data_IF_594833184478
#
_entry.id   IF_594833184478
#
_cell.length_a   1.000
_cell.length_b   1.000
_cell.length_c   1.000
_cell.angle_alpha   90.00
_cell.angle_beta   90.00
_cell.angle_gamma   90.00
#
_symmetry.space_group_name_H-M   'P 1'
#
loop_
_entity.id
_entity.type
_entity.pdbx_description
1 polymer ?
#
# COMPACT_ATOMS: atom_id res chain seq x y z
N UNK A 1 -4.28 12.60 11.77
CA UNK A 1 -4.63 11.21 11.25
C UNK A 1 -4.85 10.85 9.69
N UNK A 2 -3.75 10.57 9.53
CA UNK A 2 -3.44 10.31 8.24
C UNK A 2 -4.24 9.02 7.76
N UNK A 3 -3.90 7.50 8.29
CA UNK A 3 -4.31 6.44 7.94
C UNK A 3 -5.53 6.15 8.96
N UNK A 4 -7.06 6.14 8.61
CA UNK A 4 -8.28 5.73 8.89
C UNK A 4 -8.94 4.34 8.76
N UNK A 5 -9.66 4.13 9.91
CA UNK A 5 -10.56 2.73 9.46
C UNK A 5 -11.69 2.91 10.63
N UNK A 6 -12.58 1.92 10.55
CA UNK A 6 -13.75 1.79 11.02
C UNK A 6 -14.10 0.30 11.16
N UNK A 7 -13.80 -0.60 12.23
CA UNK A 7 -13.95 -2.09 12.18
C UNK A 7 -15.31 -2.41 12.06
N UNK A 8 -15.94 -2.98 11.31
CA UNK A 8 -17.26 -3.63 11.16
C UNK A 8 -17.48 -4.37 12.56
N UNK A 9 -18.40 -4.08 12.92
CA UNK A 9 -19.39 -4.80 14.09
C UNK A 9 -18.96 -6.87 14.33
N UNK A 10 -18.08 -7.11 15.11
CA UNK A 10 -17.77 -8.70 14.88
C UNK A 10 -19.28 -9.55 14.90
N UNK A 11 -20.34 -9.27 15.20
CA UNK A 11 -21.51 -9.83 14.51
C UNK A 11 -21.51 -9.66 12.74
N UNK A 12 -21.44 -8.38 12.20
CA UNK A 12 -21.27 -8.47 10.86
C UNK A 12 -20.09 -8.82 10.28
N UNK A 13 -19.05 -9.38 10.96
CA UNK A 13 -17.60 -10.06 10.28
C UNK A 13 -18.29 -11.31 9.72
N UNK A 14 -18.25 -11.34 8.14
CA UNK A 14 -18.20 -12.47 7.21
C UNK A 14 -17.45 -13.63 7.36
N UNK A 15 -17.68 -14.44 8.07
CA UNK A 15 -17.03 -16.12 8.36
C UNK A 15 -16.33 -16.65 6.57
N UNK A 16 -15.36 -17.61 6.81
CA UNK A 16 -14.55 -17.56 5.21
C UNK A 16 -15.20 -19.38 5.21
N UNK A 17 -15.09 -19.29 4.24
CA UNK A 17 -14.86 -20.95 4.01
C UNK A 17 -16.44 -21.48 3.53
N UNK A 18 -16.88 -22.96 3.61
CA UNK A 18 -18.03 -23.56 3.22
C UNK A 18 -19.34 -23.64 4.60
N UNK A 19 -20.58 -23.50 4.65
CA UNK A 19 -21.60 -24.25 5.21
C UNK A 19 -20.93 -25.81 6.12
N UNK A 20 -20.78 -25.08 7.39
CA UNK A 20 -19.95 -26.39 8.24
C UNK A 20 -18.86 -26.52 8.95
N UNK A 21 -18.40 -25.65 8.04
CA UNK A 21 -16.31 -25.42 8.26
C UNK A 21 -16.24 -23.92 7.79
N UNK A 22 -17.05 -22.78 8.38
CA UNK A 22 -16.50 -21.98 8.36
C UNK A 22 -15.51 -21.46 8.99
N UNK A 23 -14.79 -20.32 9.33
CA UNK A 23 -13.67 -20.00 10.33
C UNK A 23 -13.01 -18.31 9.77
N UNK A 24 -12.79 -18.17 10.91
CA UNK A 24 -12.17 -16.50 11.41
C UNK A 24 -10.82 -17.25 11.87
N UNK A 25 -9.62 -16.11 10.80
CA UNK A 25 -8.51 -15.57 11.36
C UNK A 25 -8.37 -14.59 11.80
N UNK A 26 -7.23 -13.85 12.46
CA UNK A 26 -6.93 -12.58 13.05
C UNK A 26 -7.44 -11.82 11.72
N UNK A 27 -6.94 -11.66 10.76
CA UNK A 27 -6.86 -11.16 9.78
C UNK A 27 -8.40 -10.97 9.22
N UNK A 28 -8.75 -11.93 8.71
CA UNK A 28 -11.02 -11.90 8.76
C UNK A 28 -11.13 -11.30 9.45
N UNK A 29 -11.06 -11.15 11.12
CA UNK A 29 -11.70 -10.19 11.92
C UNK A 29 -11.49 -8.44 11.99
N UNK A 30 -10.16 -8.30 11.00
CA UNK A 30 -10.07 -6.68 10.52
C UNK A 30 -10.65 -6.49 9.69
N UNK A 31 -11.83 -6.82 9.06
CA UNK A 31 -13.20 -6.62 8.20
C UNK A 31 -13.60 -5.36 8.91
N UNK A 32 -13.14 -4.05 7.96
CA UNK A 32 -13.50 -2.59 8.15
C UNK A 32 -13.91 -2.04 7.19
N UNK A 33 -14.20 -0.62 6.80
CA UNK A 33 -14.13 0.60 6.20
C UNK A 33 -12.70 1.39 6.46
N UNK A 34 -11.54 1.88 5.48
CA UNK A 34 -10.63 2.44 5.80
C UNK A 34 -10.56 3.07 4.44
N UNK A 35 -9.56 4.09 5.08
CA UNK A 35 -9.53 5.60 3.83
C UNK A 35 -8.14 5.93 4.14
N UNK A 36 -7.23 6.56 3.78
CA UNK A 36 -6.07 7.50 3.79
C UNK A 36 -6.40 9.31 3.65
N UNK A 37 -6.45 10.24 4.75
CA UNK A 37 -6.31 11.85 4.96
C UNK A 37 -5.27 12.10 4.39
N UNK A 38 -4.93 12.32 2.93
CA UNK A 38 -3.94 13.41 2.49
C UNK A 38 -3.57 14.86 2.53
N UNK A 39 -3.51 15.67 3.39
CA UNK A 39 -4.24 16.85 3.16
C UNK A 39 -5.95 16.90 3.35
N UNK A 40 -6.23 17.80 2.35
CA UNK A 40 -7.92 17.99 1.90
C UNK A 40 -8.25 16.75 0.84
N UNK A 41 -7.60 16.08 0.85
CA UNK A 41 -7.71 15.07 0.31
C UNK A 41 -7.90 13.49 0.89
N UNK A 42 -9.05 12.84 0.01
CA UNK A 42 -9.51 11.37 0.99
C UNK A 42 -9.22 10.09 0.12
N UNK A 43 -8.14 9.45 0.13
CA UNK A 43 -7.82 8.39 -0.58
C UNK A 43 -8.54 6.86 -0.30
N UNK A 44 -8.57 6.45 -1.10
CA UNK A 44 -9.82 5.34 -1.17
C UNK A 44 -11.06 5.44 -0.74
N UNK A 45 -11.28 7.01 -0.97
CA UNK A 45 -12.68 7.50 -0.69
C UNK A 45 -13.50 6.97 -1.86
N UNK A 46 -14.62 5.96 -2.84
CA UNK A 46 -14.53 5.80 -3.59
C UNK A 46 -16.12 7.29 -4.29
N UNK A 47 -15.83 7.25 -5.87
CA UNK A 47 -16.50 8.60 -6.27
C UNK A 47 -18.05 8.15 -6.39
N UNK A 48 -19.01 9.71 -6.38
CA UNK A 48 -20.29 9.69 -6.17
C UNK A 48 -21.23 8.60 -7.13
N UNK A 49 -20.25 7.99 -8.49
CA UNK A 49 -20.81 7.46 -9.18
C UNK A 49 -20.54 5.91 -8.74
N UNK A 50 -19.63 5.61 -8.66
CA UNK A 50 -18.90 4.25 -7.99
C UNK A 50 -20.11 3.65 -7.03
N UNK A 51 -20.23 4.74 -5.86
CA UNK A 51 -21.23 4.47 -4.85
C UNK A 51 -22.50 4.30 -5.25
N UNK A 52 -23.09 5.24 -6.48
CA UNK A 52 -24.34 4.90 -7.17
C UNK A 52 -24.52 3.02 -7.92
N UNK A 53 -23.20 3.10 -8.04
CA UNK A 53 -23.16 1.28 -8.53
C UNK A 53 -22.74 0.44 -7.31
N UNK A 54 -23.23 0.91 -6.43
CA UNK A 54 -23.34 -0.28 -4.59
C UNK A 54 -22.05 -0.49 -4.41
N UNK A 55 -21.00 0.44 -4.72
CA UNK A 55 -19.44 0.60 -3.97
C UNK A 55 -20.05 1.28 -2.53
N UNK A 56 -19.54 0.66 -1.27
CA UNK A 56 -19.05 1.87 0.49
C UNK A 56 -18.43 3.22 -0.58
N UNK A 57 -18.71 3.71 0.71
CA UNK A 57 -17.96 5.06 0.93
C UNK A 57 -16.27 5.00 0.85
N UNK A 58 -16.06 4.40 2.15
CA UNK A 58 -14.43 3.87 1.63
C UNK A 58 -14.34 2.25 1.39
N UNK A 59 -13.04 2.01 1.36
CA UNK A 59 -12.47 1.22 1.07
C UNK A 59 -13.19 -0.17 1.71
N UNK A 60 -13.88 -0.86 1.55
CA UNK A 60 -14.20 -1.76 2.28
C UNK A 60 -13.98 -4.01 2.25
N UNK A 61 -12.79 -3.31 2.85
CA UNK A 61 -11.71 -4.59 3.25
C UNK A 61 -10.91 -4.91 4.77
N UNK A 62 -10.29 -6.04 4.81
CA UNK A 62 -9.38 -6.04 6.03
C UNK A 62 -8.47 -4.75 5.96
N UNK A 63 -8.52 -4.23 6.83
CA UNK A 63 -7.31 -2.81 7.29
C UNK A 63 -6.23 -3.50 7.63
N UNK A 64 -6.28 -4.93 7.89
CA UNK A 64 -4.65 -5.76 7.93
C UNK A 64 -4.13 -5.71 6.95
N UNK A 65 -4.83 -5.21 5.67
CA UNK A 65 -3.80 -5.23 4.38
C UNK A 65 -3.12 -4.40 4.24
N UNK A 66 -3.63 -2.96 4.63
CA UNK A 66 -3.03 -1.50 4.57
C UNK A 66 -2.07 -1.40 5.47
N UNK A 67 -2.46 -1.98 6.81
CA UNK A 67 -1.41 -2.01 7.67
C UNK A 67 -0.64 -2.73 7.74
N UNK A 68 -0.45 -3.93 6.81
CA UNK A 68 0.73 -5.07 7.00
C UNK A 68 1.46 -4.06 5.49
N UNK A 69 0.98 -3.73 4.12
CA UNK A 69 1.48 -2.61 3.55
C UNK A 69 2.12 -1.52 4.11
N UNK A 70 1.86 -0.89 4.90
CA UNK A 70 2.62 0.63 5.91
C UNK A 70 3.89 -0.38 6.09
N UNK A 71 3.72 -1.02 7.10
CA UNK A 71 4.38 -1.31 7.80
C UNK A 71 5.84 -2.10 7.38
N UNK A 72 5.52 -2.72 6.02
CA UNK A 72 6.50 -3.68 5.23
C UNK A 72 7.36 -2.90 4.15
N UNK A 73 6.40 -1.50 3.63
CA UNK A 73 7.12 -0.43 2.89
C UNK A 73 7.83 0.95 4.02
N UNK A 74 7.47 0.87 5.10
CA UNK A 74 7.70 2.28 5.83
C UNK A 74 9.34 2.26 6.01
N UNK A 75 10.18 1.39 5.89
CA UNK A 75 11.56 1.39 5.97
C UNK A 75 12.17 2.17 4.46
N UNK A 76 11.71 1.67 3.12
CA UNK A 76 11.97 2.32 1.78
C UNK A 76 11.12 3.74 2.04
N UNK A 77 9.79 3.75 2.79
CA UNK A 77 9.26 4.92 2.44
C UNK A 77 10.00 6.14 3.29
N UNK A 78 10.79 6.44 4.58
CA UNK A 78 11.60 6.74 5.15
C UNK A 78 13.07 7.07 4.81
N UNK A 79 13.34 6.42 3.94
CA UNK A 79 14.43 5.86 3.14
C UNK A 79 15.09 7.51 2.30
N UNK A 80 15.61 8.54 2.11
CA UNK A 80 15.40 9.67 1.52
C UNK A 80 16.15 9.34 -0.06
N UNK A 81 14.97 9.80 -0.60
CA UNK A 81 15.05 9.68 -2.03
C UNK A 81 16.29 10.54 -2.73
N UNK A 82 17.89 10.24 -3.21
CA UNK A 82 18.18 11.52 -3.93
C UNK A 82 17.61 12.41 -4.45
N UNK A 83 18.27 13.21 -4.14
CA UNK A 83 17.70 14.82 -5.37
C UNK A 83 18.04 14.65 -6.74
N UNK A 84 18.45 14.49 -7.11
CA UNK A 84 18.93 13.65 -8.65
C UNK A 84 17.64 12.89 -9.17
N UNK A 85 17.30 11.88 -8.42
CA UNK A 85 16.45 10.62 -8.82
C UNK A 85 15.22 11.41 -8.44
N UNK A 86 14.71 12.26 -7.55
CA UNK A 86 13.04 12.77 -7.60
C UNK A 86 12.17 12.91 -8.62
N UNK A 87 13.35 13.48 -10.05
CA UNK A 87 11.98 14.01 -10.92
C UNK A 87 11.82 12.29 -11.62
N UNK A 88 12.39 11.30 -11.21
CA UNK A 88 11.78 10.10 -11.70
C UNK A 88 10.58 9.30 -11.10
N UNK A 89 10.50 9.88 -9.38
CA UNK A 89 9.57 9.30 -8.66
C UNK A 89 7.98 10.09 -8.66
N UNK A 90 8.53 11.39 -8.45
CA UNK A 90 7.37 12.54 -8.15
C UNK A 90 7.02 13.01 -9.59
N UNK A 91 5.58 13.50 -9.53
CA UNK A 91 4.59 13.84 -10.41
C UNK A 91 4.40 12.75 -11.38
N UNK A 92 4.48 12.87 -12.75
CA UNK A 92 4.07 12.49 -14.20
C UNK A 92 5.12 11.05 -14.31
N UNK A 93 5.19 10.31 -12.98
CA UNK A 93 6.16 9.03 -12.97
C UNK A 93 5.52 8.21 -14.38
N UNK A 94 4.39 8.29 -15.03
CA UNK A 94 4.10 7.40 -16.33
C UNK A 94 5.37 7.56 -17.12
N UNK A 95 5.81 8.62 -17.53
CA UNK A 95 6.62 8.81 -18.05
C UNK A 95 8.31 7.80 -18.18
N UNK A 96 8.45 7.68 -17.00
CA UNK A 96 9.43 6.10 -15.92
C UNK A 96 8.85 4.70 -16.35
N UNK A 97 7.43 4.48 -15.99
CA UNK A 97 7.32 3.32 -16.32
C UNK A 97 6.80 2.89 -17.89
N UNK A 98 6.45 3.94 -18.40
CA UNK A 98 6.50 3.55 -20.32
C UNK A 98 7.82 3.84 -20.53
N UNK A 99 8.45 4.25 -20.08
CA UNK A 99 10.29 3.76 -20.74
C UNK A 99 10.91 2.80 -20.43
N UNK A 100 10.65 2.41 -18.61
CA UNK A 100 11.14 0.97 -18.74
C UNK A 100 9.83 -0.36 -19.38
N UNK A 101 8.95 0.18 -19.36
CA UNK A 101 7.85 -1.13 -20.38
C UNK A 101 8.63 -0.65 -22.02
N UNK A 102 8.80 0.18 -22.24
CA UNK A 102 8.94 0.33 -23.87
C UNK A 102 10.49 -0.44 -23.90
N UNK A 103 11.42 0.09 -23.18
CA UNK A 103 12.66 -0.85 -23.03
C UNK A 103 12.60 -2.29 -23.13
N UNK A 104 11.70 -2.97 -22.04
CA UNK A 104 11.43 -4.48 -21.98
C UNK A 104 10.63 -5.13 -23.10
N UNK A 105 10.11 -4.00 -23.73
CA UNK A 105 9.29 -4.68 -24.40
C UNK A 105 10.75 -4.79 -26.07
N UNK A 106 11.52 -4.11 -26.10
CA UNK A 106 12.49 -4.00 -27.00
C UNK A 106 13.45 -4.89 -26.92
N UNK A 107 13.41 -5.47 -25.41
CA UNK A 107 14.95 -5.88 -24.85
C UNK A 107 14.46 -7.36 -24.47
N UNK A 108 12.81 -7.61 -24.73
CA UNK A 108 12.24 -9.14 -23.98
C UNK A 108 13.24 -11.04 -24.63
N UNK A 109 13.32 -10.89 -25.62
CA UNK A 109 14.41 -11.97 -26.04
C UNK A 109 15.64 -12.00 -24.82
N UNK A 110 15.92 -11.19 -24.48
CA UNK A 110 17.05 -11.05 -23.58
C UNK A 110 16.58 -11.56 -21.89
N UNK A 111 17.61 -12.56 -21.37
CA UNK A 111 17.91 -13.42 -20.01
C UNK A 111 19.32 -13.07 -19.70
N UNK A 112 19.69 -11.84 -19.29
CA UNK A 112 21.03 -12.12 -18.80
C UNK A 112 21.00 -11.07 -17.50
N UNK A 113 22.17 -11.66 -16.88
CA UNK A 113 22.04 -10.62 -15.72
C UNK A 113 22.14 -9.22 -15.71
N UNK A 114 21.98 -8.63 -16.71
CA UNK A 114 22.41 -7.13 -16.67
C UNK A 114 21.00 -6.96 -16.99
N UNK A 115 20.30 -7.43 -18.15
CA UNK A 115 18.66 -7.35 -18.01
C UNK A 115 17.91 -7.23 -16.92
N UNK A 116 17.96 -8.21 -16.25
CA UNK A 116 17.36 -8.12 -15.14
C UNK A 116 18.03 -7.20 -14.23
N UNK A 117 19.09 -6.56 -13.70
CA UNK A 117 19.55 -5.51 -13.53
C UNK A 117 19.02 -4.10 -13.71
N UNK A 118 18.71 -3.99 -14.93
CA UNK A 118 18.25 -2.75 -15.35
C UNK A 118 17.07 -2.71 -15.19
N UNK A 119 15.79 -3.91 -15.22
CA UNK A 119 14.54 -3.77 -15.16
C UNK A 119 14.45 -3.84 -13.29
N UNK A 120 15.34 -4.36 -12.28
CA UNK A 120 14.71 -3.95 -11.19
C UNK A 120 15.42 -2.64 -10.71
N UNK A 121 16.69 -2.50 -10.93
CA UNK A 121 17.12 -0.81 -10.68
C UNK A 121 16.22 0.28 -11.18
N UNK A 122 15.08 -0.02 -12.18
CA UNK A 122 14.68 1.05 -13.09
C UNK A 122 12.69 1.09 -12.12
N UNK A 123 12.50 -0.46 -11.74
CA UNK A 123 11.74 -0.33 -11.08
C UNK A 123 11.13 -0.84 -9.87
N UNK A 124 11.51 -1.43 -9.52
CA UNK A 124 12.03 -2.10 -7.51
C UNK A 124 12.07 -1.08 -7.14
N UNK A 125 12.37 0.33 -6.97
CA UNK A 125 12.58 1.22 -5.72
C UNK A 125 11.28 2.15 -5.67
N UNK A 126 10.79 2.23 -7.21
CA UNK A 126 9.16 2.65 -6.89
C UNK A 126 8.24 1.31 -6.57
N UNK A 127 8.70 0.53 -6.46
CA UNK A 127 7.62 -0.38 -6.16
C UNK A 127 7.74 -0.68 -4.83
N UNK A 128 8.84 -0.43 -4.33
CA UNK A 128 8.72 -0.51 -2.94
C UNK A 128 8.79 0.67 -1.92
N UNK A 129 7.92 0.81 -2.51
CA UNK A 129 7.45 2.64 -2.18
C UNK A 129 5.95 3.28 -2.94
N UNK A 130 5.31 1.71 -3.31
CA UNK A 130 3.80 1.83 -4.05
C UNK A 130 3.27 1.27 -2.87
N UNK A 131 1.87 1.63 -2.14
CA UNK A 131 1.07 0.86 -1.55
C UNK A 131 0.29 -0.09 -2.53
N UNK A 132 0.08 -1.73 -1.88
CA UNK A 132 -0.31 -2.70 -3.24
C UNK A 132 -2.04 -2.70 -2.70
N UNK A 133 -2.48 -2.18 -3.99
CA UNK A 133 -4.14 -1.86 -3.95
C UNK A 133 -4.68 -3.45 -5.07
N UNK A 134 -3.71 -4.41 -5.11
CA UNK A 134 -4.05 -5.50 -6.57
C UNK A 134 -5.35 -5.99 -5.72
N UNK A 135 -5.79 -6.44 -4.47
CA UNK A 135 -6.95 -6.82 -3.80
C UNK A 135 -8.47 -6.29 -4.47
N UNK A 136 -8.40 -4.60 -4.65
CA UNK A 136 -9.54 -3.67 -5.14
C UNK A 136 -9.40 -4.33 -6.69
N UNK A 137 -10.51 -3.52 -6.77
CA UNK A 137 -11.02 -3.69 -9.04
C UNK A 137 -11.94 -2.25 -8.66
N UNK A 138 -11.85 -1.34 -9.45
CA UNK A 138 -10.23 -1.27 -9.77
C UNK A 138 -9.24 -0.71 -8.97
N UNK A 139 -7.80 -1.48 -8.79
CA UNK A 139 -6.71 -0.78 -7.95
C UNK A 139 -6.67 0.78 -7.78
N UNK A 140 -6.35 1.12 -6.43
CA UNK A 140 -5.58 2.54 -6.55
C UNK A 140 -4.37 2.70 -6.60
N UNK A 141 -4.01 4.14 -6.83
CA UNK A 141 -1.74 3.99 -7.11
C UNK A 141 -2.06 4.94 -6.38
N UNK A 142 -1.14 4.53 -5.30
CA UNK A 142 -0.47 5.65 -4.01
C UNK A 142 0.68 5.31 -3.60
N UNK A 143 1.69 5.91 -3.96
CA UNK A 143 2.71 6.44 -3.85
C UNK A 143 3.35 7.05 -2.50
N UNK A 144 3.99 6.95 -1.72
CA UNK A 144 4.77 7.23 -0.38
C UNK A 144 6.09 7.07 -0.17
N UNK A 145 6.60 8.33 -0.64
CA UNK A 145 8.26 8.64 -0.42
C UNK A 145 8.95 9.30 0.51
N UNK A 146 10.30 9.66 0.64
CA UNK A 146 10.28 10.40 1.20
C UNK A 146 11.81 11.70 0.78
N UNK A 147 11.79 12.63 1.19
CA UNK A 147 13.42 13.52 1.00
C UNK A 147 13.57 13.40 2.08
N UNK A 148 14.76 13.95 2.29
CA UNK A 148 15.67 14.52 3.93
C UNK A 148 14.74 15.10 4.82
N UNK A 149 13.68 15.67 4.73
CA UNK A 149 12.98 16.57 5.05
C UNK A 149 11.44 15.93 5.69
N UNK A 150 11.03 15.77 4.17
CA UNK A 150 9.04 15.32 3.77
C UNK A 150 8.70 13.94 3.64
N UNK A 151 7.78 13.37 3.91
CA UNK A 151 7.28 12.53 3.14
C UNK A 151 6.28 12.98 2.62
N UNK A 152 6.60 12.30 0.68
CA UNK A 152 5.88 13.25 0.18
C UNK A 152 4.53 11.93 -0.01
N UNK A 153 3.44 11.89 -0.82
CA UNK A 153 2.19 11.02 -0.52
C UNK A 153 1.79 11.82 -2.07
N UNK A 154 1.76 10.67 -2.95
CA UNK A 154 1.13 11.22 -4.39
C UNK A 154 0.63 9.95 -4.89
N UNK A 155 -0.71 10.42 -5.66
CA UNK A 155 -1.67 9.63 -6.59
C UNK A 155 -2.30 9.96 -7.91
N UNK A 156 -2.12 8.73 -8.69
CA UNK A 156 -2.66 9.28 -10.19
C UNK A 156 -3.93 8.60 -10.00
N UNK A 157 -4.62 8.09 -9.87
CA UNK A 157 -6.10 7.12 -10.07
C UNK A 157 -7.10 7.60 -11.45
N UNK A 158 -6.92 8.35 -12.61
CA UNK A 158 -7.25 8.90 -13.80
C UNK A 158 -7.85 8.06 -14.29
N UNK A 159 -7.06 7.06 -14.48
CA UNK A 159 -6.97 5.51 -15.37
C UNK A 159 -8.10 4.37 -14.50
N UNK A 160 -8.40 4.34 -13.26
CA UNK A 160 -8.83 3.63 -12.36
C UNK A 160 -10.49 3.67 -12.54
N UNK A 161 -10.88 3.18 -13.60
CA UNK A 161 -12.44 3.57 -14.10
C UNK A 161 -13.08 2.28 -13.74
N UNK A 162 -14.54 2.30 -13.15
CA UNK A 162 -16.13 1.62 -13.18
C UNK A 162 -16.57 2.04 -13.99
N UNK A 163 -17.18 1.51 -14.58
CA UNK A 163 -18.20 2.17 -15.61
C UNK A 163 -17.46 2.81 -16.53
N UNK A 164 -16.81 3.34 -16.82
CA UNK A 164 -15.84 4.67 -17.60
C UNK A 164 -15.68 5.51 -16.96
N UNK A 165 -15.89 5.42 -15.76
CA UNK A 165 -16.42 6.96 -14.65
C UNK A 165 -14.62 6.72 -13.63
N UNK A 166 -14.19 7.65 -13.15
CA UNK A 166 -12.97 7.56 -12.20
C UNK A 166 -13.67 6.99 -11.02
N UNK A 167 -13.25 5.70 -10.46
CA UNK A 167 -13.54 4.76 -9.63
C UNK A 167 -13.81 5.82 -7.76
N UNK A 168 -12.44 6.59 -7.47
CA UNK A 168 -12.29 7.25 -6.75
C UNK A 168 -12.02 8.85 -7.00
N UNK A 169 -12.73 9.03 -5.99
CA UNK A 169 -13.22 10.56 -5.23
C UNK A 169 -11.57 11.50 -5.83
N UNK A 170 -10.26 10.86 -5.22
CA UNK A 170 -9.38 10.98 -5.26
C UNK A 170 -8.91 11.27 -6.60
N UNK A 171 -8.78 11.65 -7.96
CA UNK A 171 -8.51 11.55 -9.06
C UNK A 171 -7.24 11.47 -8.66
N UNK A 172 -6.25 12.57 -8.73
CA UNK A 172 -4.50 13.00 -8.79
C UNK A 172 -4.21 13.59 -8.19
N UNK A 173 -3.02 14.00 -7.25
CA UNK A 173 -2.80 14.93 -6.49
C UNK A 173 -1.47 14.40 -5.41
N UNK A 174 -1.38 15.82 -4.66
CA UNK A 174 0.08 15.32 -4.09
C UNK A 174 -0.17 15.94 -2.71
N UNK A 175 0.56 15.14 -1.44
CA UNK A 175 0.42 16.13 -0.44
C UNK A 175 1.73 15.40 0.34
N UNK A 176 2.18 16.44 1.30
CA UNK A 176 3.49 16.36 1.82
C UNK A 176 3.71 16.44 3.74
N UNK A 177 4.14 15.89 4.17
CA UNK A 177 3.73 15.85 5.91
C UNK A 177 5.42 16.08 6.10
N UNK A 178 5.66 16.82 7.25
CA UNK A 178 7.00 16.50 8.13
C UNK A 178 7.43 14.94 8.45
N UNK A 179 8.58 14.35 8.32
CA UNK A 179 9.23 12.41 8.44
C UNK A 179 8.80 12.32 9.77
N UNK A 180 8.76 13.36 10.90
CA UNK A 180 7.98 13.10 12.53
C UNK A 180 6.75 12.91 12.27
N UNK A 181 5.73 13.12 11.53
CA UNK A 181 4.50 13.75 11.75
C UNK A 181 3.66 12.50 11.14
N UNK A 182 5.10 11.59 10.03
CA UNK A 182 4.40 10.58 9.36
C UNK A 182 4.79 9.54 10.30
N UNK A 183 5.85 9.56 11.15
CA UNK A 183 6.07 8.38 11.69
C UNK A 183 5.00 8.32 13.14
N UNK A 184 4.61 9.55 13.61
CA UNK A 184 3.20 9.83 14.48
C UNK A 184 2.39 9.12 14.34
N UNK A 185 2.38 9.31 12.92
CA UNK A 185 0.83 8.88 12.26
C UNK A 185 0.91 7.11 12.18
N UNK A 186 2.22 6.88 11.61
CA UNK A 186 2.30 5.18 11.48
C UNK A 186 2.08 4.45 12.84
N UNK A 187 2.73 4.99 13.95
CA UNK A 187 2.81 4.63 15.35
C UNK A 187 1.22 4.88 15.88
N UNK A 188 0.22 5.74 15.68
CA UNK A 188 -0.88 6.07 15.92
C UNK A 188 -1.72 5.22 15.24
N UNK A 189 -1.90 4.88 13.84
CA UNK A 189 -2.24 3.91 13.31
C UNK A 189 -2.11 1.72 13.89
N UNK A 190 -0.70 2.00 13.94
CA UNK A 190 -0.53 0.99 14.98
C UNK A 190 -1.40 0.67 16.05
N UNK A 191 -1.06 1.47 17.11
CA UNK A 191 -1.82 1.19 18.19
C UNK A 191 -3.54 1.33 18.67
N UNK A 192 -4.47 1.99 17.20
CA UNK A 192 -5.22 2.12 17.40
C UNK A 192 -5.85 0.66 16.87
N UNK A 193 -5.22 -0.26 15.47
CA UNK A 193 -5.50 -0.93 15.16
C UNK A 193 -5.52 -2.26 16.38
N UNK A 194 -4.48 -2.14 17.43
CA UNK A 194 -4.07 -2.87 18.04
C UNK A 194 -4.94 -3.14 19.02
N UNK A 195 -5.43 -1.91 19.74
CA UNK A 195 -5.88 -1.93 21.07
C UNK A 195 -7.44 -2.77 20.58
N UNK A 196 -7.76 -1.58 19.20
CA UNK A 196 -9.90 -1.89 19.14
C UNK A 196 -9.31 -3.76 18.57
N UNK A 197 -8.30 -4.17 18.25
CA UNK A 197 -7.96 -5.69 17.81
C UNK A 197 -7.71 -6.52 19.40
N UNK A 198 -7.51 -5.95 20.30
CA UNK A 198 -7.62 -6.35 21.50
C UNK A 198 -9.04 -6.89 22.07
N UNK A 199 -9.67 -5.86 22.06
CA UNK A 199 -10.97 -5.79 22.20
C UNK A 199 -11.62 -7.02 21.94
N UNK A 200 -11.48 -7.27 19.90
CA UNK A 200 -12.42 -8.20 19.78
C UNK A 200 -11.82 -9.62 20.12
N UNK A 201 -10.53 -9.69 19.97
CA UNK A 201 -9.76 -10.59 20.53
C UNK A 201 -10.45 -11.26 22.14
N UNK A 202 -10.60 -10.56 22.80
CA UNK A 202 -10.90 -10.75 23.86
C UNK A 202 -12.43 -11.66 23.94
N UNK A 203 -13.39 -10.50 23.07
CA UNK A 203 -14.43 -10.76 22.85
C UNK A 203 -14.88 -12.54 22.24
N UNK A 204 -14.14 -12.24 21.37
CA UNK A 204 -14.04 -13.84 20.76
C UNK A 204 -13.69 -15.08 21.28
N UNK A 205 -12.71 -14.87 21.77
CA UNK A 205 -12.08 -15.53 23.44
C UNK A 205 -13.03 -15.89 24.32
N UNK A 206 -14.29 -15.14 24.49
CA UNK A 206 -15.43 -14.89 25.54
C UNK A 206 -16.54 -15.89 24.87
N UNK A 207 -16.18 -16.45 23.55
CA UNK A 207 -17.48 -16.97 22.70
C UNK A 207 -18.26 -15.99 22.04
N UNK A 208 -18.02 -14.99 21.69
CA UNK A 208 -18.86 -13.86 20.95
C UNK A 208 -19.08 -14.32 19.32
N UNK A 209 -18.59 -14.93 19.21
CA UNK A 209 -18.82 -15.45 17.30
C UNK A 209 -20.06 -16.88 17.62
N UNK A 210 -21.01 -16.90 16.43
CA UNK A 210 -21.63 -18.15 15.94
C UNK A 210 -20.92 -19.50 16.23
N UNK A 211 -21.86 -20.08 17.33
CA UNK A 211 -21.38 -21.76 17.35
C UNK A 211 -20.86 -22.62 15.94
N UNK A 212 -21.13 -22.21 14.61
CA UNK A 212 -20.67 -23.02 13.47
C UNK A 212 -18.93 -22.00 13.19
N UNK A 213 -18.79 -21.08 13.32
CA UNK A 213 -17.59 -20.59 13.43
C UNK A 213 -16.41 -21.02 14.16
N UNK A 214 -15.22 -21.50 13.70
CA UNK A 214 -13.96 -22.35 13.93
C UNK A 214 -13.19 -21.27 14.04
N UNK A 215 -12.53 -20.88 15.47
CA UNK A 215 -11.61 -19.98 15.42
C UNK A 215 -10.47 -21.07 16.40
N UNK A 216 -9.14 -20.84 15.32
CA UNK A 216 -8.06 -21.70 16.32
C UNK A 216 -7.39 -19.93 17.62
N UNK A 217 -8.28 -20.46 18.42
CA UNK A 217 -8.24 -19.39 19.53
C UNK A 217 -6.87 -19.87 20.12
N UNK A 218 -6.07 -20.72 20.41
CA UNK A 218 -4.23 -20.51 20.72
C UNK A 218 -3.30 -19.84 19.68
N UNK A 219 -4.20 -20.09 18.37
CA UNK A 219 -3.21 -19.09 17.60
C UNK A 219 -3.62 -17.93 17.20
N UNK A 220 -4.48 -17.07 17.53
CA UNK A 220 -5.09 -15.89 17.45
C UNK A 220 -4.46 -15.79 18.63
N UNK A 221 -4.27 -16.13 19.69
CA UNK A 221 -3.88 -15.08 20.74
C UNK A 221 -2.08 -15.28 20.97
N UNK A 222 -1.29 -16.10 19.98
CA UNK A 222 -0.51 -16.11 19.65
C UNK A 222 -0.11 -15.06 18.60
N UNK A 223 -0.75 -14.89 17.72
CA UNK A 223 -0.49 -13.79 16.12
C UNK A 223 -0.75 -12.61 16.68
N UNK A 224 -1.92 -12.19 17.65
CA UNK A 224 -2.88 -11.21 18.05
C UNK A 224 -1.00 -10.60 19.16
N UNK A 225 -0.44 -11.24 20.03
CA UNK A 225 0.37 -10.84 20.59
C UNK A 225 1.88 -10.07 19.92
N UNK A 226 2.22 -11.05 18.92
CA UNK A 226 3.53 -11.38 18.14
C UNK A 226 3.03 -9.86 17.23
N UNK A 227 1.67 -9.49 16.91
CA UNK A 227 1.40 -8.04 15.98
C UNK A 227 1.70 -6.89 16.77
N UNK A 228 1.30 -6.87 18.56
CA UNK A 228 1.44 -5.53 18.91
C UNK A 228 3.08 -5.03 19.30
N UNK A 229 3.88 -6.20 18.77
CA UNK A 229 5.12 -6.13 19.28
C UNK A 229 6.01 -5.05 18.18
N UNK A 230 5.33 -5.20 16.96
CA UNK A 230 6.09 -5.21 15.21
C UNK A 230 6.35 -3.56 15.29
N UNK A 231 6.04 -2.61 16.27
CA UNK A 231 6.28 -1.49 15.66
C UNK A 231 7.93 -0.57 16.33
N UNK A 232 7.92 -1.98 17.17
CA UNK A 232 9.60 -1.73 17.88
C UNK A 232 10.10 -1.82 16.76
N UNK A 233 10.57 -2.98 16.22
CA UNK A 233 11.09 -3.74 15.05
C UNK A 233 11.06 -3.05 14.12
N UNK A 234 9.99 -2.61 13.31
CA UNK A 234 10.26 -1.79 11.81
C UNK A 234 10.35 -0.35 12.02
N UNK A 235 10.46 0.11 13.46
CA UNK A 235 11.21 1.75 12.94
C UNK A 235 12.68 1.47 13.21
N UNK A 236 13.20 -0.03 14.12
CA UNK A 236 14.40 -0.23 14.44
C UNK A 236 15.22 -0.69 13.80
N UNK A 237 14.50 -1.23 12.28
CA UNK A 237 15.04 -1.88 11.03
C UNK A 237 16.00 -0.72 10.49
N UNK A 238 17.19 -1.30 9.96
CA UNK A 238 18.11 -0.21 9.54
C UNK A 238 17.54 -0.07 7.75
N UNK A 239 17.79 1.59 7.65
CA UNK A 239 16.87 1.62 6.57
C UNK A 239 17.40 0.89 4.89
N UNK A 240 16.48 0.26 4.51
CA UNK A 240 17.07 -0.65 3.46
C UNK A 240 17.59 -0.02 2.47
N UNK A 241 19.20 -0.47 1.84
CA UNK A 241 20.53 0.51 1.38
C UNK A 241 19.46 -0.14 -0.04
N UNK A 242 18.64 0.90 -0.74
CA UNK A 242 18.55 0.84 -1.68
C UNK A 242 19.32 1.25 -2.54
N UNK A 243 20.20 0.04 -3.67
CA UNK A 243 20.95 0.66 -4.21
C UNK A 243 21.08 1.85 -5.36
N UNK A 244 21.33 2.83 -4.90
CA UNK A 244 21.18 4.07 -5.67
C UNK A 244 22.18 4.27 -6.86
N UNK A 245 23.62 3.34 -7.03
CA UNK A 245 23.94 3.57 -8.20
C UNK A 245 23.62 2.67 -9.21
N UNK A 246 23.07 1.41 -8.36
CA UNK A 246 22.62 0.63 -9.61
C UNK A 246 21.20 1.37 -10.14
N UNK A 247 20.42 1.96 -9.51
CA UNK A 247 19.50 2.72 -10.28
C UNK A 247 19.51 3.87 -10.75
N UNK A 248 21.05 4.65 -10.73
CA UNK A 248 20.93 5.42 -11.52
C UNK A 248 21.47 4.79 -13.03
N UNK A 249 22.14 3.78 -12.97
CA UNK A 249 22.72 3.07 -14.24
C UNK A 249 21.48 2.53 -14.69
N UNK A 250 20.37 1.87 -14.10
CA UNK A 250 18.98 1.68 -15.15
C UNK A 250 18.58 2.42 -15.39
N UNK A 251 17.98 3.89 -15.03
CA UNK A 251 17.67 4.90 -15.19
C UNK A 251 18.62 5.59 -16.65
N UNK A 252 19.65 5.83 -16.94
CA UNK A 252 20.55 5.88 -17.76
C UNK A 252 20.52 5.18 -18.89
N UNK A 253 20.02 4.11 -18.70
CA UNK A 253 20.15 2.45 -19.52
C UNK A 253 18.80 2.89 -20.67
N UNK A 254 17.89 3.51 -19.96
CA UNK A 254 16.36 3.25 -20.13
C UNK A 254 16.61 4.71 -21.15
N UNK A 255 16.87 5.25 -20.53
CA UNK A 255 16.43 6.74 -21.12
C UNK A 255 17.57 6.84 -22.29
N UNK A 256 18.86 6.28 -22.29
CA UNK A 256 19.59 6.61 -23.86
C UNK A 256 19.15 5.83 -24.90
N UNK A 257 18.59 4.30 -24.53
CA UNK A 257 17.35 3.73 -25.77
C UNK A 257 16.26 4.55 -26.14
N UNK A 258 15.72 5.29 -25.43
CA UNK A 258 14.29 6.07 -25.37
C UNK A 258 15.05 7.20 -26.61
N UNK A 259 15.81 7.74 -26.61
CA UNK A 259 16.44 8.53 -27.38
C UNK A 259 16.70 8.34 -28.52
N UNK A 260 17.55 7.34 -29.05
CA UNK A 260 17.85 6.34 -30.16
C UNK A 260 16.65 6.65 -31.21
N UNK A 261 15.75 6.19 -30.60
CA UNK A 261 14.40 5.92 -31.10
C UNK A 261 13.25 7.39 -31.62
N UNK A 262 13.77 8.06 -30.65
CA UNK A 262 12.97 9.61 -31.17
C UNK A 262 12.95 10.39 -32.39
N UNK A 263 14.51 9.55 -33.13
CA UNK A 263 15.06 9.99 -34.21
C UNK A 263 15.13 8.90 -35.01
N UNK A 264 14.27 7.75 -35.43
CA UNK A 264 13.79 7.35 -36.18
C UNK A 264 13.19 7.46 -36.79
#
# INVERSE_FOLDING_TARGET
MLFNFAMVPLEEVQPWGKPGRLSLSWFGLTDSQYWVQAGTSVLLEYSDVARRLGSSRYCDYQVARLYEDVMALLPYILEPVPADLIQYISGDRSCVLERATAWHAANSERDDDLYWEIIDGSSTWIGNRSLHFSYLSPSANILMWSDESLVHIEWDNRAKLVDGVCAWSAECGSHSLPRSEFEEEVRSFHKRLMDEMSVRVSRVVAGGLPADVHVDVPGLLREHEQRKLLPASAFELPSPHTDWQAVRKALLAIDCQGSADRWR
#
